data_IF_741260058778
#
_entry.id   IF_741260058778
#
_cell.length_a   1.000
_cell.length_b   1.000
_cell.length_c   1.000
_cell.angle_alpha   90.00
_cell.angle_beta   90.00
_cell.angle_gamma   90.00
#
_symmetry.space_group_name_H-M   'P 1'
#
loop_
_entity.id
_entity.type
_entity.pdbx_description
1 polymer ?
#
# COMPACT_ATOMS: atom_id res chain seq x y z
N UNK A 1 25.46 -7.97 16.32
CA UNK A 1 24.13 -8.22 15.73
C UNK A 1 22.79 -8.08 15.38
N UNK A 2 22.67 -8.45 14.46
CA UNK A 2 21.61 -8.28 13.84
C UNK A 2 20.20 -8.42 14.31
N UNK A 3 20.16 -9.16 15.94
CA UNK A 3 18.98 -9.03 16.15
C UNK A 3 18.76 -7.73 16.76
N UNK A 4 19.58 -6.94 16.84
CA UNK A 4 18.88 -5.30 17.69
C UNK A 4 18.71 -4.57 16.35
N UNK A 5 18.18 -4.96 15.38
CA UNK A 5 17.94 -4.07 14.09
C UNK A 5 16.44 -4.36 14.28
N UNK A 6 16.34 -5.84 14.45
CA UNK A 6 14.75 -6.46 14.39
C UNK A 6 13.93 -6.03 15.39
N UNK A 7 14.68 -5.76 16.64
CA UNK A 7 13.67 -4.94 17.08
C UNK A 7 13.32 -4.06 17.13
N UNK A 8 13.46 -2.49 16.49
CA UNK A 8 12.93 -1.30 15.92
C UNK A 8 11.47 -1.78 14.91
N UNK A 9 11.80 -2.73 13.95
CA UNK A 9 10.37 -2.99 12.98
C UNK A 9 10.70 -4.51 12.88
N UNK A 10 10.53 -5.23 13.24
CA UNK A 10 10.81 -6.68 12.58
C UNK A 10 8.99 -6.82 12.23
N UNK A 11 8.00 -6.94 12.27
CA UNK A 11 6.90 -7.06 11.92
C UNK A 11 7.24 -5.92 10.28
N UNK A 12 7.38 -5.10 10.40
CA UNK A 12 7.36 -4.57 8.87
C UNK A 12 8.40 -5.10 7.97
N UNK A 13 9.51 -5.66 8.48
CA UNK A 13 10.45 -5.89 7.49
C UNK A 13 10.34 -7.23 7.14
N UNK A 14 9.37 -8.26 8.33
CA UNK A 14 9.28 -9.71 7.76
C UNK A 14 8.03 -9.50 7.02
N UNK A 15 6.83 -8.38 6.86
CA UNK A 15 6.16 -7.74 5.98
C UNK A 15 6.82 -7.60 4.43
N UNK A 16 6.98 -6.63 4.55
CA UNK A 16 7.95 -6.66 3.17
C UNK A 16 8.50 -7.76 2.23
N UNK A 17 9.58 -8.57 3.58
CA UNK A 17 10.18 -9.30 2.38
C UNK A 17 8.87 -10.72 2.23
N UNK A 18 8.08 -10.85 3.01
CA UNK A 18 6.43 -11.66 2.65
C UNK A 18 6.36 -11.16 1.23
N UNK A 19 6.52 -9.81 0.90
CA UNK A 19 5.56 -9.34 0.14
C UNK A 19 6.69 -9.77 -1.36
N UNK A 20 7.86 -9.04 -1.11
CA UNK A 20 8.47 -9.42 -2.39
C UNK A 20 9.15 -10.89 -3.10
N UNK A 21 8.96 -12.20 -1.45
CA UNK A 21 9.00 -13.09 -1.83
C UNK A 21 7.65 -13.80 -2.58
N UNK A 22 6.44 -13.37 -2.12
CA UNK A 22 4.96 -14.00 -2.89
C UNK A 22 5.24 -13.63 -4.90
N UNK A 23 6.18 -12.29 -4.76
CA UNK A 23 6.52 -12.09 -6.42
C UNK A 23 7.21 -12.98 -6.47
N UNK A 24 8.25 -13.07 -5.99
CA UNK A 24 9.87 -13.85 -6.31
C UNK A 24 9.18 -15.37 -6.48
N UNK A 25 8.59 -15.65 -6.03
CA UNK A 25 8.34 -16.91 -6.02
C UNK A 25 7.39 -17.42 -7.58
N UNK A 26 6.75 -16.92 -7.82
CA UNK A 26 6.28 -16.53 -9.69
C UNK A 26 7.37 -16.34 -10.73
N UNK A 27 8.38 -15.06 -10.28
CA UNK A 27 9.83 -15.27 -10.95
C UNK A 27 10.97 -16.16 -11.03
N UNK A 28 10.72 -17.15 -9.95
CA UNK A 28 11.64 -18.58 -9.93
C UNK A 28 11.07 -19.49 -10.73
N UNK A 29 9.54 -19.73 -10.97
CA UNK A 29 9.50 -20.92 -11.13
C UNK A 29 9.30 -20.40 -12.85
N UNK A 30 9.51 -18.94 -13.35
CA UNK A 30 9.85 -18.99 -14.86
C UNK A 30 11.11 -18.63 -15.14
N UNK A 31 12.35 -18.48 -13.86
CA UNK A 31 13.72 -17.98 -14.40
C UNK A 31 14.43 -19.08 -15.19
N UNK A 32 14.29 -20.61 -15.63
CA UNK A 32 14.48 -20.84 -16.80
C UNK A 32 14.26 -20.67 -18.06
N UNK A 33 12.86 -20.41 -18.19
CA UNK A 33 12.40 -19.69 -18.81
C UNK A 33 13.08 -18.17 -19.61
N UNK A 34 13.08 -17.50 -18.09
CA UNK A 34 13.64 -16.11 -18.70
C UNK A 34 15.50 -15.94 -19.42
N UNK A 35 16.40 -16.69 -18.82
CA UNK A 35 17.56 -16.76 -19.81
C UNK A 35 17.22 -17.42 -20.64
N UNK A 36 16.22 -17.05 -21.50
CA UNK A 36 16.12 -17.47 -22.62
C UNK A 36 15.87 -16.22 -23.80
N UNK A 37 14.82 -15.73 -22.74
CA UNK A 37 13.72 -14.53 -23.13
C UNK A 37 14.11 -12.91 -22.23
N UNK A 38 15.82 -13.10 -22.17
CA UNK A 38 16.05 -12.11 -21.32
C UNK A 38 15.47 -10.94 -21.79
N UNK A 39 16.07 -10.92 -23.28
CA UNK A 39 15.60 -9.38 -23.69
C UNK A 39 13.89 -8.62 -24.22
N UNK A 40 12.94 -10.34 -24.19
CA UNK A 40 11.70 -9.44 -24.00
C UNK A 40 10.96 -8.84 -23.29
N UNK A 41 10.16 -7.49 -23.40
CA UNK A 41 9.74 -6.71 -22.36
C UNK A 41 8.94 -7.78 -20.72
N UNK A 42 8.55 -8.64 -21.38
CA UNK A 42 7.84 -9.22 -20.22
C UNK A 42 8.65 -9.74 -19.20
N UNK A 43 10.03 -10.49 -19.76
CA UNK A 43 11.11 -10.65 -18.84
C UNK A 43 11.67 -10.02 -18.06
N UNK A 44 11.73 -8.88 -18.91
CA UNK A 44 12.29 -6.96 -17.72
C UNK A 44 11.09 -6.72 -16.88
N UNK A 45 9.78 -6.74 -17.09
CA UNK A 45 8.64 -6.62 -16.11
C UNK A 45 8.77 -7.60 -15.00
N UNK A 46 9.36 -8.59 -15.22
CA UNK A 46 9.39 -10.09 -14.13
C UNK A 46 10.29 -10.02 -13.69
N UNK A 47 11.58 -9.41 -13.60
CA UNK A 47 12.43 -8.87 -13.23
C UNK A 47 12.75 -7.78 -11.82
N UNK A 48 11.75 -6.88 -12.31
CA UNK A 48 11.02 -5.60 -11.20
C UNK A 48 10.87 -6.00 -9.56
N UNK A 49 11.46 -5.31 -8.82
CA UNK A 49 11.39 -5.94 -7.39
C UNK A 49 9.72 -4.77 -7.64
N UNK A 50 9.04 -5.93 -6.51
CA UNK A 50 7.64 -5.19 -6.32
C UNK A 50 7.68 -4.21 -5.95
N UNK A 51 8.35 -3.56 -4.56
CA UNK A 51 8.12 -2.25 -4.01
C UNK A 51 8.64 -1.34 -5.07
N UNK A 52 9.52 -1.71 -5.97
CA UNK A 52 10.78 -0.65 -6.49
C UNK A 52 8.98 -0.19 -7.91
N UNK A 53 8.23 -1.48 -8.03
CA UNK A 53 7.01 -1.50 -9.07
C UNK A 53 5.97 -0.40 -8.51
N UNK A 54 5.87 -0.54 -7.23
CA UNK A 54 4.89 -0.02 -6.10
C UNK A 54 4.94 1.39 -6.05
N UNK A 55 6.31 1.59 -5.56
CA UNK A 55 6.93 3.15 -5.18
C UNK A 55 6.81 4.05 -6.69
N UNK A 56 6.85 3.51 -8.18
CA UNK A 56 7.15 4.21 -9.32
C UNK A 56 5.33 4.42 -9.77
N UNK A 57 4.43 3.45 -9.54
CA UNK A 57 3.31 3.65 -10.02
C UNK A 57 2.67 4.85 -9.79
N UNK A 58 1.84 6.03 -10.70
CA UNK A 58 1.37 7.10 -9.86
C UNK A 58 -0.24 6.30 -9.55
N UNK A 59 -0.01 5.80 -8.88
CA UNK A 59 -1.59 5.52 -8.23
C UNK A 59 -1.29 5.39 -6.96
N UNK A 60 -1.98 6.30 -6.08
CA UNK A 60 -2.29 6.20 -4.20
C UNK A 60 -1.81 4.54 -3.75
N UNK A 61 -1.06 4.11 -3.26
CA UNK A 61 -1.17 2.91 -2.79
C UNK A 61 -0.15 2.84 -1.24
N UNK A 62 -1.42 2.16 -0.80
CA UNK A 62 -1.24 2.23 1.33
C UNK A 62 -1.10 0.21 1.30
N UNK A 63 -0.30 0.31 1.95
CA UNK A 63 -0.36 -0.58 3.02
C UNK A 63 -0.12 -0.68 4.91
N UNK A 64 -1.21 -1.45 5.36
CA UNK A 64 -1.37 -1.57 6.76
C UNK A 64 -1.23 -2.93 7.19
N UNK A 65 -1.36 -2.96 8.40
CA UNK A 65 -0.62 -4.01 9.04
C UNK A 65 -2.48 -4.06 9.71
N UNK A 66 -2.70 -5.33 10.61
CA UNK A 66 -4.17 -5.41 11.49
C UNK A 66 -4.18 -4.16 12.63
N UNK A 67 -3.21 -3.67 13.16
CA UNK A 67 -3.16 -2.83 14.07
C UNK A 67 -2.77 -1.54 13.96
N UNK A 68 -3.30 -1.17 12.50
CA UNK A 68 -2.87 -0.18 11.92
C UNK A 68 -1.90 0.53 11.37
N UNK A 69 -0.48 -0.17 11.33
CA UNK A 69 1.00 0.35 11.06
C UNK A 69 1.05 0.16 9.81
N UNK A 70 1.46 1.58 9.54
CA UNK A 70 1.34 2.13 8.15
C UNK A 70 3.02 1.44 7.89
N UNK A 71 3.31 0.61 7.16
CA UNK A 71 4.32 -0.24 6.38
C UNK A 71 4.75 0.17 5.27
N UNK A 72 3.93 0.62 4.41
CA UNK A 72 4.43 1.21 2.56
C UNK A 72 3.42 2.45 2.60
N UNK A 73 3.76 3.42 2.23
CA UNK A 73 2.85 4.50 1.05
C UNK A 73 3.90 4.69 0.03
N UNK A 74 3.21 4.71 -1.28
CA UNK A 74 4.20 5.26 -2.13
C UNK A 74 4.00 6.83 -2.60
N UNK A 75 4.44 7.23 -3.43
CA UNK A 75 5.02 8.91 -3.62
C UNK A 75 3.35 9.63 -3.73
N UNK A 76 2.68 8.82 -4.79
CA UNK A 76 1.39 9.21 -5.18
C UNK A 76 0.41 9.18 -4.12
N UNK A 77 0.42 8.19 -3.29
CA UNK A 77 -0.38 8.35 -1.98
C UNK A 77 0.12 9.49 -0.98
N UNK A 78 1.66 9.67 -0.52
CA UNK A 78 1.85 10.88 -0.10
C UNK A 78 1.32 12.18 -0.42
N UNK A 79 1.60 12.51 -1.72
CA UNK A 79 1.35 13.18 -2.52
C UNK A 79 -0.22 13.80 -2.35
N UNK A 80 -0.98 12.89 -2.66
CA UNK A 80 -2.66 12.82 -2.35
C UNK A 80 -2.76 13.65 -1.02
N UNK A 81 -2.05 13.25 0.24
CA UNK A 81 -2.57 13.32 1.43
C UNK A 81 -1.50 14.87 2.26
N UNK A 82 -0.76 15.41 0.97
CA UNK A 82 0.33 16.46 1.07
C UNK A 82 1.26 15.92 2.20
N UNK A 83 2.16 14.57 2.07
CA UNK A 83 2.92 14.60 3.18
C UNK A 83 4.33 13.95 2.20
N UNK A 84 5.18 13.87 3.09
CA UNK A 84 6.04 12.81 2.34
C UNK A 84 5.84 11.36 3.07
N UNK A 85 6.59 10.63 2.13
CA UNK A 85 6.27 8.97 2.52
C UNK A 85 6.64 8.47 3.54
N UNK A 86 7.88 9.23 4.16
CA UNK A 86 8.27 8.84 5.42
C UNK A 86 7.28 9.57 6.86
N UNK A 87 6.57 10.56 6.12
CA UNK A 87 6.02 11.09 7.52
C UNK A 87 4.81 10.36 7.54
N UNK A 88 4.07 9.66 6.51
CA UNK A 88 2.76 8.74 6.15
C UNK A 88 3.29 7.44 7.15
N UNK A 89 4.35 7.07 6.58
CA UNK A 89 4.88 5.62 7.16
C UNK A 89 5.24 5.71 8.64
N UNK A 90 5.10 6.88 9.40
CA UNK A 90 5.28 7.32 10.92
C UNK A 90 4.19 7.46 11.14
N UNK A 91 2.80 7.43 10.78
CA UNK A 91 1.42 7.23 11.55
C UNK A 91 0.77 6.30 11.33
N UNK A 92 -0.47 6.26 11.96
CA UNK A 92 -1.04 5.09 12.20
C UNK A 92 -2.06 4.95 11.08
N UNK A 93 -2.96 3.72 10.77
CA UNK A 93 -4.02 4.06 10.00
C UNK A 93 -5.57 5.15 10.41
N UNK A 94 -5.69 4.96 11.89
CA UNK A 94 -6.37 5.93 12.13
C UNK A 94 -5.85 7.60 12.01
N UNK A 95 -4.97 7.93 11.99
CA UNK A 95 -4.36 9.29 12.16
C UNK A 95 -4.92 9.80 10.88
N UNK A 96 -5.03 8.67 9.67
CA UNK A 96 -5.37 9.06 8.29
C UNK A 96 -6.81 9.28 7.53
N UNK A 97 -7.31 7.78 8.47
CA UNK A 97 -8.67 7.53 7.75
C UNK A 97 -9.51 8.38 8.46
N UNK A 98 -10.69 9.43 8.79
CA UNK A 98 -11.50 9.87 9.30
C UNK A 98 -12.61 8.64 9.68
N UNK A 99 -13.01 8.74 10.38
CA UNK A 99 -14.20 8.05 11.37
C UNK A 99 -13.86 6.34 10.97
N UNK A 100 -12.78 5.83 10.94
CA UNK A 100 -12.52 4.41 10.91
C UNK A 100 -12.43 4.15 12.36
N UNK A 101 -13.56 2.86 12.94
CA UNK A 101 -13.67 2.42 14.35
C UNK A 101 -12.22 2.12 14.38
N UNK A 102 -12.02 2.44 16.03
CA UNK A 102 -10.90 1.98 16.92
C UNK A 102 -10.72 1.07 17.42
N UNK A 103 -12.19 0.61 17.13
CA UNK A 103 -12.51 -0.92 17.81
C UNK A 103 -12.71 -1.86 17.23
N UNK A 104 -11.79 -1.92 15.61
CA UNK A 104 -11.84 -2.63 14.94
C UNK A 104 -10.27 -2.85 14.35
N UNK A 105 -10.15 -3.77 13.73
CA UNK A 105 -8.79 -3.88 13.26
C UNK A 105 -8.66 -3.26 11.82
N UNK A 106 -7.05 -2.65 11.63
CA UNK A 106 -7.19 -2.13 10.69
C UNK A 106 -7.52 -2.91 9.14
N UNK A 107 -7.32 -4.10 9.26
CA UNK A 107 -7.59 -5.08 7.84
C UNK A 107 -8.92 -5.04 7.75
N UNK A 108 -9.68 -5.23 8.91
CA UNK A 108 -11.29 -5.16 8.85
C UNK A 108 -12.08 -4.48 8.08
N UNK A 109 -11.39 -3.00 8.70
CA UNK A 109 -12.03 -1.86 8.26
C UNK A 109 -11.58 -1.45 6.43
N UNK A 110 -10.47 -2.08 6.18
CA UNK A 110 -10.01 -1.87 4.91
C UNK A 110 -10.89 -2.70 3.56
N UNK A 111 -11.03 -4.17 4.32
CA UNK A 111 -11.41 -4.64 3.79
C UNK A 111 -13.45 -4.31 3.66
N UNK A 112 -14.13 -3.55 4.66
CA UNK A 112 -15.63 -3.35 4.70
C UNK A 112 -15.94 -2.10 4.35
N UNK A 113 -14.85 -1.71 3.50
CA UNK A 113 -14.95 -0.26 2.66
C UNK A 113 -14.30 -0.46 1.49
N UNK A 114 -13.89 -1.86 1.32
CA UNK A 114 -13.74 -2.19 -0.23
C UNK A 114 -14.48 -1.31 -1.32
N UNK A 115 -13.79 -0.94 -2.71
CA UNK A 115 -14.84 -0.70 -3.74
C UNK A 115 -15.77 0.92 -2.81
N UNK A 116 -15.21 1.66 -1.78
CA UNK A 116 -16.07 2.67 -1.54
C UNK A 116 -15.33 4.13 -1.80
N UNK A 117 -15.68 5.05 -1.46
CA UNK A 117 -15.21 6.37 -1.05
C UNK A 117 -14.62 6.25 0.43
N UNK A 118 -13.78 6.87 0.74
CA UNK A 118 -13.25 7.01 2.50
C UNK A 118 -12.58 8.68 2.04
N UNK A 119 -12.16 9.09 2.91
CA UNK A 119 -12.58 10.47 3.84
C UNK A 119 -10.84 10.34 4.63
N UNK A 120 -9.57 11.31 3.82
CA UNK A 120 -8.48 11.24 4.43
C UNK A 120 -8.45 12.42 5.16
N UNK A 121 -7.30 12.43 5.61
CA UNK A 121 -7.11 13.52 6.68
C UNK A 121 -5.58 13.91 5.78
N UNK A 122 -5.97 15.10 5.52
CA UNK A 122 -4.87 16.00 4.57
C UNK A 122 -3.76 16.42 5.20
N UNK A 123 -2.18 16.96 4.76
CA UNK A 123 -1.44 17.61 6.22
C UNK A 123 -2.26 19.12 6.63
N UNK A 124 -2.82 19.87 5.21
CA UNK A 124 -3.43 21.26 5.67
C UNK A 124 -4.87 21.24 6.32
N UNK A 125 -5.02 20.02 7.12
CA UNK A 125 -6.41 20.02 7.65
C UNK A 125 -7.67 20.06 6.95
N UNK A 126 -7.55 19.86 5.47
CA UNK A 126 -8.43 19.75 4.75
C UNK A 126 -8.70 17.95 4.34
N UNK A 127 -10.09 17.56 3.86
CA UNK A 127 -10.09 15.98 3.97
C UNK A 127 -9.98 16.18 2.00
N UNK A 128 -9.41 14.53 1.69
CA UNK A 128 -9.60 14.16 0.41
C UNK A 128 -10.30 13.20 0.53
N UNK A 129 -10.99 13.07 -0.21
CA UNK A 129 -12.55 12.10 -0.96
C UNK A 129 -11.65 11.27 -1.82
N UNK A 130 -11.61 10.06 -1.76
CA UNK A 130 -10.31 8.92 -2.71
C UNK A 130 -11.12 7.46 -2.46
N UNK A 131 -11.68 7.48 -3.91
CA UNK A 131 -12.42 5.81 -3.80
C UNK A 131 -10.96 4.83 -3.75
N UNK A 132 -11.55 4.08 -2.77
CA UNK A 132 -10.30 2.64 -2.16
C UNK A 132 -10.75 1.64 -2.67
N UNK A 133 -9.55 1.19 -3.27
CA UNK A 133 -9.57 -0.43 -4.10
C UNK A 133 -10.00 -1.78 -2.36
N UNK A 134 -10.36 -2.76 -3.39
CA UNK A 134 -9.99 -3.78 -2.23
C UNK A 134 -8.82 -4.00 -1.97
N UNK A 135 -7.91 -4.88 -0.88
CA UNK A 135 -6.89 -5.22 -0.83
C UNK A 135 -6.32 -6.45 -2.10
N UNK A 136 -5.06 -5.67 -2.41
CA UNK A 136 -4.43 -6.97 -3.62
C UNK A 136 -4.06 -7.99 -3.21
N UNK A 137 -3.55 -8.06 -1.39
CA UNK A 137 -3.54 -9.46 -1.15
C UNK A 137 -4.61 -10.43 -0.65
N UNK A 138 -5.14 -11.07 -0.55
CA UNK A 138 -6.09 -11.67 -0.27
C UNK A 138 -6.33 -12.76 0.46
N UNK A 139 -5.19 -13.43 0.70
CA UNK A 139 -5.36 -14.42 1.56
C UNK A 139 -5.97 -14.44 3.58
N UNK A 140 -6.97 -14.99 3.77
CA UNK A 140 -7.29 -14.86 4.85
C UNK A 140 -6.51 -14.83 6.06
N UNK A 141 -5.17 -15.41 5.40
CA UNK A 141 -4.58 -15.15 7.25
C UNK A 141 -3.25 -14.31 6.61
N UNK A 142 -3.62 -13.24 5.61
CA UNK A 142 -2.00 -11.96 5.60
C UNK A 142 -2.72 -11.39 6.78
N UNK A 143 -1.45 -10.97 7.13
CA UNK A 143 -1.61 -9.64 8.47
C UNK A 143 -1.65 -8.02 7.68
N UNK A 144 -1.64 -8.19 6.40
CA UNK A 144 -1.65 -7.06 6.14
C UNK A 144 -2.35 -6.58 4.66
N UNK A 145 -2.79 -5.59 4.78
CA UNK A 145 -3.73 -4.95 3.56
C UNK A 145 -3.07 -3.87 2.49
N UNK A 146 -3.17 -4.17 1.19
CA UNK A 146 -2.90 -3.50 0.15
C UNK A 146 -3.29 -2.38 -0.61
N UNK A 147 -4.01 -1.29 -0.30
CA UNK A 147 -5.04 -0.67 -1.00
C UNK A 147 -4.73 0.40 -1.97
N UNK A 148 -5.10 0.50 -3.12
CA UNK A 148 -4.54 1.90 -3.78
C UNK A 148 -5.81 2.90 -4.29
N UNK A 149 -6.06 4.00 -4.30
CA UNK A 149 -6.92 4.77 -4.30
C UNK A 149 -7.12 5.60 -5.52
N UNK A 150 -8.12 5.88 -5.55
CA UNK A 150 -8.53 7.31 -7.03
C UNK A 150 -8.92 8.63 -6.06
N UNK A 151 -8.06 9.83 -6.11
CA UNK A 151 -8.30 10.73 -5.57
C UNK A 151 -9.81 11.66 -6.72
N UNK A 152 -11.28 11.62 -5.59
CA UNK A 152 -11.84 12.02 -6.57
C UNK A 152 -12.41 13.81 -5.84
N UNK A 153 -11.63 14.25 -4.94
CA UNK A 153 -11.44 15.25 -4.64
C UNK A 153 -11.99 17.00 -5.53
N UNK A 154 -11.73 16.70 -6.85
CA UNK A 154 -11.65 17.91 -7.65
C UNK A 154 -13.35 17.29 -8.50
N UNK A 155 -13.74 15.54 -8.89
CA UNK A 155 -14.33 15.12 -9.39
C UNK A 155 -15.91 15.80 -8.42
N UNK A 156 -15.65 15.56 -7.06
CA UNK A 156 -16.79 16.38 -6.71
C UNK A 156 -16.98 17.62 -6.76
N UNK A 157 -16.07 18.88 -6.80
CA UNK A 157 -15.81 19.87 -6.72
C UNK A 157 -16.65 20.24 -7.93
N UNK A 158 -16.36 19.78 -9.45
CA UNK A 158 -16.89 20.01 -11.07
C UNK A 158 -18.82 19.73 -10.70
N UNK A 159 -19.08 18.70 -9.73
CA UNK A 159 -20.21 17.85 -10.14
C UNK A 159 -21.32 18.87 -9.27
N UNK A 160 -20.64 19.69 -8.77
CA UNK A 160 -21.12 20.71 -7.36
C UNK A 160 -21.79 21.80 -8.10
N UNK A 161 -20.65 22.19 -9.13
CA UNK A 161 -21.17 23.59 -10.18
C UNK A 161 -21.64 23.49 -11.20
#
# INVERSE_FOLDING_TARGET
>A
MVAAKEVHHPERSAVLTAMNAAMDNNQAVDRRRTVQASQSPKATLEQLPALVLLERIPIPTLAVLRDGTIVFANGAFAEMVGRDAEEVVSLSFHDIFYGAPTTESALSVVDGLANMVVELAHRDGSTVRALMSKSALRRSDDEIALATFQDLTEHFWVNEH
#
